data_IF_270998749610
#
_entry.id   IF_270998749610
#
_cell.length_a   1.000
_cell.length_b   1.000
_cell.length_c   1.000
_cell.angle_alpha   90.00
_cell.angle_beta   90.00
_cell.angle_gamma   90.00
#
_symmetry.space_group_name_H-M   'P 1'
#
loop_
_entity.id
_entity.type
_entity.pdbx_description
1 polymer ?
#
# COMPACT_ATOMS: atom_id res chain seq x y z
N UNK A 1 5.85 -16.63 -17.54
CA UNK A 1 6.66 -15.62 -16.47
C UNK A 1 7.67 -15.09 -16.26
N UNK A 2 8.05 -13.70 -16.35
CA UNK A 2 9.52 -13.44 -16.88
C UNK A 2 9.78 -12.68 -15.31
N UNK A 3 11.08 -13.40 -14.71
CA UNK A 3 12.02 -12.87 -13.54
C UNK A 3 11.34 -11.35 -13.09
N UNK A 4 12.01 -10.74 -14.30
CA UNK A 4 11.49 -9.24 -14.38
C UNK A 4 10.23 -8.97 -13.95
N UNK A 5 9.34 -9.72 -14.52
CA UNK A 5 8.37 -9.01 -14.28
C UNK A 5 7.80 -9.07 -12.68
N UNK A 6 8.42 -10.34 -12.19
CA UNK A 6 7.73 -11.19 -11.06
C UNK A 6 8.36 -9.70 -9.90
N UNK A 7 9.48 -9.64 -9.74
CA UNK A 7 10.25 -8.63 -9.04
C UNK A 7 9.20 -7.17 -9.22
N UNK A 8 8.82 -7.06 -10.44
CA UNK A 8 8.35 -5.38 -10.59
C UNK A 8 6.86 -5.80 -9.72
N UNK A 9 6.02 -7.06 -9.83
CA UNK A 9 4.50 -7.05 -9.63
C UNK A 9 5.00 -7.10 -7.52
N UNK A 10 5.88 -7.56 -7.11
CA UNK A 10 5.97 -7.59 -6.08
C UNK A 10 6.31 -6.68 -5.42
N UNK A 11 7.32 -5.43 -6.06
CA UNK A 11 7.78 -4.36 -5.63
C UNK A 11 6.25 -3.67 -5.52
N UNK A 12 5.44 -3.39 -6.81
CA UNK A 12 4.22 -3.11 -6.41
C UNK A 12 3.38 -2.88 -5.28
N UNK A 13 3.00 -4.39 -5.53
CA UNK A 13 2.14 -5.15 -4.27
C UNK A 13 2.81 -4.36 -2.80
N UNK A 14 3.70 -4.83 -2.46
CA UNK A 14 4.53 -4.26 -1.07
C UNK A 14 4.39 -2.47 -1.07
N UNK A 15 4.92 -1.89 -2.27
CA UNK A 15 4.13 -0.19 -2.41
C UNK A 15 2.52 -0.44 -1.80
N UNK A 16 2.03 -0.53 -2.95
CA UNK A 16 0.65 -0.36 -2.13
C UNK A 16 -0.42 -0.97 -1.19
N UNK A 17 0.54 -1.79 -0.63
CA UNK A 17 0.13 -2.16 0.99
C UNK A 17 0.24 -1.55 1.40
N UNK A 18 1.63 -1.14 1.46
CA UNK A 18 2.24 0.19 2.97
C UNK A 18 1.84 1.49 2.45
N UNK A 19 1.30 1.99 1.59
CA UNK A 19 0.08 3.27 1.34
C UNK A 19 -1.04 3.21 1.79
N UNK A 20 -1.40 2.13 0.93
CA UNK A 20 -2.76 1.89 1.85
C UNK A 20 -2.71 1.80 2.90
N UNK A 21 -2.17 1.15 3.86
CA UNK A 21 -2.32 1.23 5.34
C UNK A 21 -1.91 2.55 6.02
N UNK A 22 -1.28 3.54 5.21
CA UNK A 22 -0.75 4.99 5.73
C UNK A 22 -1.62 5.62 5.63
N UNK A 23 -2.34 5.43 4.17
CA UNK A 23 -4.17 6.29 4.03
C UNK A 23 -4.80 6.27 4.91
N UNK A 24 -4.78 4.67 4.83
CA UNK A 24 -6.22 4.40 5.84
C UNK A 24 -6.24 4.87 7.50
N UNK A 25 -4.81 4.67 8.21
CA UNK A 25 -4.55 5.16 9.48
C UNK A 25 -4.75 6.67 9.38
N UNK A 26 -4.68 6.99 8.17
CA UNK A 26 -4.66 8.85 8.49
C UNK A 26 -6.31 9.00 8.18
N UNK A 27 -6.79 8.10 7.59
CA UNK A 27 -8.57 8.43 7.48
C UNK A 27 -9.13 8.40 8.67
N UNK A 28 -8.75 7.27 9.15
CA UNK A 28 -9.45 6.64 10.27
C UNK A 28 -9.05 7.52 11.42
N UNK A 29 -7.98 8.11 11.52
CA UNK A 29 -7.80 9.45 12.83
C UNK A 29 -8.71 10.58 12.52
N UNK A 30 -8.85 10.88 11.19
CA UNK A 30 -9.16 11.66 10.99
C UNK A 30 -11.05 12.00 11.30
N UNK A 31 -11.46 10.71 10.84
CA UNK A 31 -12.26 10.90 11.39
C UNK A 31 -12.64 10.07 13.02
N UNK A 32 -11.93 9.51 13.66
CA UNK A 32 -12.16 9.27 14.89
C UNK A 32 -11.67 10.71 15.65
N UNK A 33 -11.13 11.74 15.50
CA UNK A 33 -11.12 13.32 15.93
C UNK A 33 -12.57 13.66 15.86
N UNK A 34 -12.89 13.99 14.57
CA UNK A 34 -14.78 14.19 14.97
C UNK A 34 -14.87 14.34 15.98
#
# INVERSE_FOLDING_TARGET
MDLHMTIFLICVAIGVVVFGVLFWSVFSHRKSRG
#
